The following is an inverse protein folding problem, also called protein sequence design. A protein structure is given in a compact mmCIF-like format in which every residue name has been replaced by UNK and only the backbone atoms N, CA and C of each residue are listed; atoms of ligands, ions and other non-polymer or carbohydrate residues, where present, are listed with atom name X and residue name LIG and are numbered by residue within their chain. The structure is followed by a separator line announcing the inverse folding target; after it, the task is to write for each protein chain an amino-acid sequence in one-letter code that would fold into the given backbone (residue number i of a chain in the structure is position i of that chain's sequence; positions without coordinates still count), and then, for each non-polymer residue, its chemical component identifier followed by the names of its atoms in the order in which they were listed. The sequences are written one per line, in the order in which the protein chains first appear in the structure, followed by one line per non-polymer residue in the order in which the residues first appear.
data_IF_678646551893
#
_entry.id   IF_678646551893
#
_cell.length_a   1.000
_cell.length_b   1.000
_cell.length_c   1.000
_cell.angle_alpha   90.00
_cell.angle_beta   90.00
_cell.angle_gamma   90.00
#
_symmetry.space_group_name_H-M   'P 1'
#
loop_
_entity.id
_entity.type
_entity.pdbx_description
1 polymer ?
#
# COMPACT_ATOMS: atom_id res chain seq x y z
N UNK A 1 2.51 10.77 -9.18
CA UNK A 1 1.00 10.15 -8.85
C UNK A 1 0.41 11.10 -8.13
N UNK A 2 -0.99 10.65 -8.21
CA UNK A 2 -2.07 11.62 -7.62
C UNK A 2 -2.09 11.55 -5.98
N UNK A 3 -2.32 12.12 -5.10
CA UNK A 3 -2.66 11.41 -3.53
C UNK A 3 -4.19 11.24 -3.21
N UNK A 4 -3.89 9.83 -3.03
CA UNK A 4 -5.28 9.37 -2.94
C UNK A 4 -5.42 9.43 -1.53
N UNK A 5 -6.87 9.83 -1.10
CA UNK A 5 -7.40 9.65 0.25
C UNK A 5 -7.25 8.03 0.93
N UNK A 6 -6.71 8.29 2.61
CA UNK A 6 -6.82 6.62 2.95
C UNK A 6 -8.27 6.19 3.14
N UNK A 7 -8.54 5.14 2.67
CA UNK A 7 -9.54 4.50 2.77
C UNK A 7 -9.49 3.73 4.37
N UNK A 8 -10.51 3.99 4.85
CA UNK A 8 -10.63 3.03 6.24
C UNK A 8 -10.79 1.44 6.09
N UNK A 9 -9.83 0.60 6.51
CA UNK A 9 -9.85 -0.84 5.74
C UNK A 9 -11.40 -1.37 7.06
N UNK A 10 -12.01 -0.73 7.77
CA UNK A 10 -12.68 -1.37 8.70
C UNK A 10 -12.37 -2.18 9.94
N UNK A 11 -11.27 -2.85 9.95
CA UNK A 11 -10.60 -3.77 10.82
C UNK A 11 -10.38 -3.49 11.90
N UNK A 12 -11.03 -4.44 13.05
CA UNK A 12 -11.20 -4.41 14.40
C UNK A 12 -9.40 -3.88 15.26
N UNK A 13 -8.26 -4.92 14.40
CA UNK A 13 -7.13 -4.74 14.82
C UNK A 13 -6.08 -3.75 13.61
N UNK A 14 -6.54 -2.78 13.07
CA UNK A 14 -6.17 -1.50 12.58
C UNK A 14 -6.34 -0.46 13.01
N UNK A 15 -4.79 0.26 13.88
CA UNK A 15 -4.43 1.18 14.70
C UNK A 15 -5.49 2.29 14.02
N UNK A 16 -5.78 2.64 12.66
CA UNK A 16 -6.13 3.46 12.04
C UNK A 16 -7.64 3.31 11.15
N UNK A 17 -8.10 2.51 11.69
CA UNK A 17 -9.42 2.00 11.44
C UNK A 17 -10.44 2.60 12.22
N UNK A 18 -11.60 3.01 11.95
CA UNK A 18 -13.10 3.56 13.13
C UNK A 18 -13.33 2.19 13.69
N UNK A 19 -13.03 0.99 13.46
CA UNK A 19 -13.19 -0.07 13.98
C UNK A 19 -12.36 -0.44 15.24
N UNK A 20 -11.46 0.10 15.33
CA UNK A 20 -10.61 0.12 16.27
C UNK A 20 -11.00 0.25 18.19
N UNK A 21 -10.91 -0.93 18.35
CA UNK A 21 -11.72 -0.68 20.02
C UNK A 21 -10.36 0.02 21.20
N UNK A 22 -11.00 1.14 21.90
CA UNK A 22 -10.53 1.87 22.40
C UNK A 22 -11.12 1.65 23.70
N UNK A 23 -10.40 1.33 24.72
CA UNK A 23 -8.86 1.44 25.21
C UNK A 23 -8.59 0.11 25.03
N UNK A 24 -7.56 -0.20 23.54
CA UNK A 24 -6.54 -1.31 23.35
C UNK A 24 -5.61 -1.53 24.54
N UNK A 25 -6.36 -3.23 25.39
CA UNK A 25 -5.42 -3.54 26.67
C UNK A 25 -3.89 -4.77 25.85
N UNK A 26 -4.00 -4.50 24.95
CA UNK A 26 -2.53 -5.51 24.38
C UNK A 26 -2.55 -4.53 22.49
N UNK A 27 -1.55 -3.61 22.39
CA UNK A 27 -1.53 -2.74 21.44
C UNK A 27 -0.53 -3.21 20.21
N UNK A 28 -1.12 -4.95 19.92
CA UNK A 28 -0.36 -4.93 18.65
C UNK A 28 -0.69 -4.52 17.41
N UNK A 29 -1.05 -3.28 17.30
CA UNK A 29 -1.75 -2.62 16.19
C UNK A 29 -1.29 -2.50 14.99
N UNK A 30 0.33 -1.87 15.16
CA UNK A 30 1.44 -1.82 14.31
C UNK A 30 1.40 -3.04 13.13
N UNK A 31 1.31 -4.52 13.72
CA UNK A 31 1.38 -5.54 12.94
C UNK A 31 0.54 -5.63 12.13
N UNK A 32 -0.59 -4.87 12.23
CA UNK A 32 -2.08 -5.02 11.99
C UNK A 32 -2.44 -3.93 11.12
N UNK A 33 -1.56 -2.66 10.45
CA UNK A 33 -1.54 -2.01 9.44
C UNK A 33 -1.74 -2.70 8.12
N UNK A 34 -3.65 -2.82 8.04
CA UNK A 34 -3.70 -3.71 6.96
C UNK A 34 -3.26 -2.92 5.48
N UNK A 35 -3.27 -3.66 4.67
CA UNK A 35 -3.62 -3.01 3.11
C UNK A 35 -4.67 -2.26 2.98
N UNK A 36 -4.32 -1.40 2.28
CA UNK A 36 -5.19 -0.67 1.76
C UNK A 36 -6.75 -1.41 1.49
N UNK A 37 -8.04 -1.01 2.07
CA UNK A 37 -8.60 -1.65 1.52
C UNK A 37 -9.28 -2.63 0.21
N UNK A 38 -8.57 -1.89 -0.38
CA UNK A 38 -8.27 -2.45 -2.17
C UNK A 38 -6.67 -2.20 -2.92
N UNK A 39 -6.47 -3.17 -3.45
CA UNK A 39 -4.97 -3.16 -3.87
C UNK A 39 -5.62 -2.30 -5.43
N UNK A 40 -5.56 -0.66 -5.47
CA UNK A 40 -5.77 -0.17 -6.28
C UNK A 40 -5.11 0.42 -7.11
N UNK A 41 -4.65 0.02 -8.11
CA UNK A 41 -3.77 0.12 -8.81
C UNK A 41 -4.21 0.92 -9.56
N UNK A 42 -3.29 2.43 -9.47
CA UNK A 42 -3.37 4.03 -9.85
C UNK A 42 -3.13 4.29 -11.39
N UNK A 43 -2.02 3.76 -11.33
CA UNK A 43 -1.56 3.99 -12.89
C UNK A 43 -1.02 2.50 -13.52
N UNK A 44 -1.00 2.40 -14.55
CA UNK A 44 0.03 0.83 -15.18
C UNK A 44 0.83 2.23 -16.41
N UNK A 45 2.03 1.76 -16.30
CA UNK A 45 2.52 2.17 -16.90
C UNK A 45 3.64 1.50 -17.81
N UNK A 46 3.61 0.84 -19.85
CA UNK A 46 4.45 0.00 -19.93
C UNK A 46 5.37 0.07 -20.18
N UNK A 47 6.22 1.67 -19.86
CA UNK A 47 7.88 1.92 -19.80
C UNK A 47 8.17 1.27 -18.18
N UNK A 48 9.96 0.61 -18.72
CA UNK A 48 10.46 0.42 -17.75
C UNK A 48 10.70 1.50 -17.04
N UNK A 49 10.94 1.33 -15.64
CA UNK A 49 11.71 1.90 -14.28
C UNK A 49 12.92 2.92 -15.30
N UNK A 50 13.86 3.68 -14.77
CA UNK A 50 14.89 4.70 -15.43
C UNK A 50 16.28 3.39 -14.97
N UNK A 51 16.09 3.07 -13.57
CA UNK A 51 16.87 1.81 -13.48
C UNK A 51 16.72 0.60 -14.14
N UNK A 52 15.79 0.28 -14.42
CA UNK A 52 15.38 -1.08 -15.30
C UNK A 52 15.63 -0.61 -16.93
N UNK A 53 15.46 0.42 -17.24
CA UNK A 53 15.66 0.70 -18.62
C UNK A 53 17.08 0.07 -19.52
N UNK A 54 18.09 0.30 -18.40
CA UNK A 54 19.16 -0.33 -19.03
C UNK A 54 19.83 -1.61 -19.00
N UNK A 55 18.91 -2.47 -18.36
CA UNK A 55 18.82 -3.54 -18.34
C UNK A 55 18.08 -4.22 -19.53
N UNK A 56 16.93 -3.89 -19.51
CA UNK A 56 16.20 -4.42 -20.51
C UNK A 56 15.89 -3.59 -22.48
N UNK A 57 16.81 -2.52 -22.06
CA UNK A 57 17.32 -2.36 -23.70
C UNK A 57 18.66 -2.25 -23.86
N UNK A 58 19.42 -2.36 -23.13
CA UNK A 58 20.97 -3.13 -23.04
C UNK A 58 21.24 -4.56 -23.79
N UNK A 59 19.76 -5.46 -23.62
CA UNK A 59 20.21 -6.86 -24.33
C UNK A 59 19.87 -7.23 -25.69
N UNK A 60 20.41 -6.14 -26.49
CA UNK A 60 20.69 -6.44 -28.32
C UNK A 60 22.13 -6.83 -28.14
N UNK A 61 22.28 -8.30 -27.80
CA UNK A 61 23.58 -8.25 -29.13
C UNK A 61 23.38 -9.02 -30.25
#
# INVERSE_FOLDING_TARGET
TRKVEKIDCKSSRCVFSSRHKRPCPDCNCQKFMGPDLEERITLRSPDYCDHCTQWYRGGQR
#
